data_IF_952723975688
#
_entry.id   IF_952723975688
#
_cell.length_a   1.000
_cell.length_b   1.000
_cell.length_c   1.000
_cell.angle_alpha   90.00
_cell.angle_beta   90.00
_cell.angle_gamma   90.00
#
_symmetry.space_group_name_H-M   'P 1'
#
loop_
_entity.id
_entity.type
_entity.pdbx_description
1 polymer ?
#
# COMPACT_ATOMS: atom_id res chain seq x y z
N UNK A 1 -7.88 -15.89 -0.21
CA UNK A 1 -7.75 -15.83 -1.21
C UNK A 1 -6.24 -15.16 -1.36
N UNK A 2 -5.31 -15.84 -2.59
CA UNK A 2 -4.27 -15.11 -3.05
C UNK A 2 -4.53 -14.06 -3.88
N UNK A 3 -4.29 -13.01 -3.49
CA UNK A 3 -4.17 -11.72 -4.53
C UNK A 3 -2.85 -11.75 -5.05
N UNK A 4 -2.78 -11.96 -6.63
CA UNK A 4 -1.85 -12.34 -7.44
C UNK A 4 -1.01 -10.49 -7.70
N UNK A 5 0.15 -10.35 -7.34
CA UNK A 5 0.80 -9.49 -7.76
C UNK A 5 0.89 -8.02 -7.74
N UNK A 6 2.34 -7.46 -7.50
CA UNK A 6 2.35 -6.24 -7.18
C UNK A 6 1.13 -5.02 -7.93
N UNK A 7 0.91 -4.06 -6.96
CA UNK A 7 0.02 -2.84 -7.71
C UNK A 7 0.88 -1.81 -8.65
N UNK A 8 0.56 -1.66 -9.63
CA UNK A 8 1.16 -0.69 -10.05
C UNK A 8 1.06 0.90 -9.76
N UNK A 9 1.75 1.84 -9.66
CA UNK A 9 1.82 2.75 -8.51
C UNK A 9 0.38 3.67 -8.91
N UNK A 10 -0.21 3.57 -10.26
CA UNK A 10 -1.66 4.35 -10.45
C UNK A 10 -2.79 3.61 -9.63
N UNK A 11 -2.93 2.02 -9.47
CA UNK A 11 -3.63 0.87 -8.77
C UNK A 11 -3.18 1.29 -7.06
N UNK A 12 -2.20 1.18 -6.43
CA UNK A 12 -1.43 1.15 -5.33
C UNK A 12 -1.79 2.75 -4.31
N UNK A 13 -2.36 3.73 -5.11
CA UNK A 13 -2.93 5.31 -4.65
C UNK A 13 -4.06 5.19 -5.00
N UNK A 14 -5.09 4.43 -5.34
CA UNK A 14 -6.39 4.19 -5.31
C UNK A 14 -6.68 3.12 -4.02
N UNK A 15 -5.78 2.07 -3.70
CA UNK A 15 -5.64 1.10 -2.34
C UNK A 15 -5.16 2.03 -1.14
N UNK A 16 -4.48 2.83 -1.56
CA UNK A 16 -3.98 3.89 -0.42
C UNK A 16 -5.30 4.42 0.05
N UNK A 17 -5.96 5.35 -0.55
CA UNK A 17 -6.83 5.96 -0.33
C UNK A 17 -8.33 5.18 0.29
N UNK A 18 -8.42 3.66 -0.05
CA UNK A 18 -9.31 2.97 0.63
C UNK A 18 -8.41 2.74 1.46
N UNK A 19 -7.42 1.88 1.94
CA UNK A 19 -7.06 1.80 3.57
C UNK A 19 -7.47 2.54 4.54
N UNK A 20 -7.12 4.54 3.86
CA UNK A 20 -7.06 5.37 4.76
C UNK A 20 -8.91 5.32 5.17
N UNK A 21 -9.53 5.12 4.42
CA UNK A 21 -11.22 5.04 4.53
C UNK A 21 -11.34 4.29 6.02
N UNK A 22 -10.51 3.19 6.26
CA UNK A 22 -10.75 1.77 7.03
C UNK A 22 -11.86 1.11 6.52
N UNK A 23 -12.46 0.23 7.53
CA UNK A 23 -13.67 -0.93 7.52
C UNK A 23 -14.82 -0.30 6.76
N UNK A 24 -15.20 1.22 7.26
CA UNK A 24 -16.33 1.36 6.44
C UNK A 24 -16.39 1.80 5.09
N UNK A 25 -15.04 1.66 4.65
CA UNK A 25 -14.62 1.85 2.77
C UNK A 25 -14.92 3.54 2.76
N UNK A 26 -14.85 3.34 1.35
CA UNK A 26 -15.45 5.20 0.48
C UNK A 26 -16.07 4.65 -0.65
N UNK A 27 -16.21 5.68 -0.65
CA UNK A 27 -17.29 5.85 -2.46
C UNK A 27 -15.95 6.28 -3.29
N UNK A 28 -16.58 6.65 -4.95
CA UNK A 28 -15.77 6.99 -6.16
C UNK A 28 -15.51 8.34 -6.05
N UNK A 29 -16.52 9.32 -5.58
CA UNK A 29 -16.34 10.75 -5.39
C UNK A 29 -14.90 10.75 -3.91
N UNK A 30 -15.09 9.80 -2.82
CA UNK A 30 -14.33 10.05 -1.64
C UNK A 30 -12.78 9.39 -2.40
N UNK A 31 -12.49 8.96 -2.90
CA UNK A 31 -11.36 8.08 -3.67
C UNK A 31 -10.80 9.16 -4.27
N UNK A 32 -11.67 9.90 -5.28
CA UNK A 32 -10.87 11.12 -5.93
C UNK A 32 -10.35 12.21 -5.07
N UNK A 33 -11.08 12.43 -4.31
CA UNK A 33 -11.08 13.49 -2.88
C UNK A 33 -9.25 13.33 -2.59
N UNK A 34 -9.06 12.53 -2.55
CA UNK A 34 -7.45 11.73 -1.63
C UNK A 34 -6.20 11.74 -2.71
N UNK A 35 -6.58 11.84 -4.55
CA UNK A 35 -5.90 11.26 -5.21
C UNK A 35 -5.06 12.84 -5.74
N UNK A 36 -3.57 13.10 -5.57
CA UNK A 36 -3.30 14.11 -6.21
C UNK A 36 -3.26 14.74 -7.66
N UNK A 37 -3.16 13.20 -7.93
CA UNK A 37 -3.61 13.28 -10.02
C UNK A 37 -5.52 13.60 -10.27
N UNK A 38 -5.37 14.27 -11.26
CA UNK A 38 -7.15 14.04 -11.68
C UNK A 38 -7.20 13.05 -12.36
N UNK A 39 -8.48 12.14 -12.29
CA UNK A 39 -8.63 11.37 -12.98
C UNK A 39 -10.10 11.28 -13.39
N UNK A 40 -10.29 10.64 -14.62
CA UNK A 40 -11.86 11.08 -15.36
C UNK A 40 -12.68 9.69 -14.48
N UNK A 41 -13.96 9.93 -14.66
CA UNK A 41 -14.66 8.99 -13.67
C UNK A 41 -14.54 7.64 -14.11
N UNK A 42 -14.66 7.71 -15.84
CA UNK A 42 -14.41 6.39 -16.48
C UNK A 42 -13.04 5.47 -16.27
N UNK A 43 -11.81 6.46 -16.56
CA UNK A 43 -10.43 6.16 -15.73
C UNK A 43 -10.44 5.62 -14.53
N UNK A 44 -11.25 5.93 -13.42
CA UNK A 44 -11.22 5.86 -12.05
C UNK A 44 -11.82 4.19 -11.80
N UNK A 45 -13.53 4.19 -12.76
CA UNK A 45 -14.09 3.00 -12.66
C UNK A 45 -13.31 1.92 -13.05
N UNK A 46 -12.75 1.82 -14.28
CA UNK A 46 -11.69 0.83 -14.89
C UNK A 46 -10.75 0.54 -14.00
N UNK A 47 -10.09 1.37 -13.32
CA UNK A 47 -8.38 1.16 -12.07
C UNK A 47 -9.86 0.32 -11.24
N UNK A 48 -10.82 0.57 -10.40
CA UNK A 48 -11.66 -0.11 -9.25
C UNK A 48 -12.51 -1.53 -10.00
N UNK A 49 -12.68 -1.77 -10.86
CA UNK A 49 -12.73 -3.09 -11.41
C UNK A 49 -12.11 -3.89 -11.52
N UNK A 50 -10.73 -3.24 -12.30
CA UNK A 50 -9.29 -4.59 -11.97
C UNK A 50 -9.14 -4.55 -10.87
N UNK A 51 -8.88 -3.98 -9.79
CA UNK A 51 -8.55 -3.64 -8.60
C UNK A 51 -9.77 -5.06 -8.11
N UNK A 52 -10.58 -5.06 -8.08
CA UNK A 52 -11.90 -6.10 -7.50
C UNK A 52 -11.99 -7.47 -8.45
N UNK A 53 -11.54 -7.30 -9.69
CA UNK A 53 -11.42 -8.57 -9.87
C UNK A 53 -9.83 -9.36 -9.87
N UNK A 54 -8.85 -8.61 -9.55
CA UNK A 54 -7.60 -9.06 -8.57
C UNK A 54 -7.85 -9.41 -7.33
N UNK A 55 -9.04 -8.88 -6.90
CA UNK A 55 -9.47 -9.17 -5.30
C UNK A 55 -8.71 -8.57 -4.14
N UNK A 56 -8.24 -7.17 -4.55
CA UNK A 56 -7.68 -6.51 -3.12
C UNK A 56 -8.53 -5.69 -2.47
N UNK A 57 -10.04 -5.43 -3.35
CA UNK A 57 -11.40 -4.54 -3.18
C UNK A 57 -12.64 -5.24 -3.40
N UNK A 58 -13.36 -4.81 -2.43
CA UNK A 58 -15.13 -4.84 -3.40
C UNK A 58 -15.65 -4.22 -3.66
N UNK A 59 -16.37 -3.86 -4.36
CA UNK A 59 -17.11 -3.18 -4.80
C UNK A 59 -19.01 -3.37 -4.05
N UNK A 60 -19.61 -2.98 -2.80
CA UNK A 60 -20.98 -3.01 -2.36
C UNK A 60 -21.89 -1.91 -2.85
N UNK A 61 -23.35 -1.69 -3.20
CA UNK A 61 -24.15 -0.92 -3.64
C UNK A 61 -24.53 -0.73 -2.20
N UNK A 62 -24.50 0.61 -2.07
CA UNK A 62 -25.30 1.00 -0.79
C UNK A 62 -26.50 2.53 -1.05
N UNK A 63 -27.77 1.85 -1.22
CA UNK A 63 -28.49 2.94 -1.73
C UNK A 63 -28.25 3.41 -3.03
N UNK A 64 -28.16 4.47 -3.52
CA UNK A 64 -27.81 5.30 -4.60
C UNK A 64 -26.38 4.92 -5.13
N UNK A 65 -24.98 5.11 -3.94
CA UNK A 65 -23.85 4.98 -4.67
C UNK A 65 -23.20 3.40 -4.13
N UNK A 66 -22.35 3.52 -4.76
CA UNK A 66 -21.41 2.04 -5.13
C UNK A 66 -20.47 2.72 -3.89
N UNK A 67 -19.95 1.89 -2.55
CA UNK A 67 -19.05 1.80 -1.68
C UNK A 67 -18.06 0.79 -1.61
N UNK A 68 -17.07 0.94 -1.88
CA UNK A 68 -15.68 0.19 -2.29
C UNK A 68 -14.88 0.00 -0.83
N UNK A 69 -14.48 -1.24 -1.03
CA UNK A 69 -13.85 -1.88 0.73
C UNK A 69 -12.29 -2.52 0.40
N UNK A 70 -11.27 -2.57 1.64
CA UNK A 70 -10.47 -3.36 1.15
C UNK A 70 -10.91 -4.81 1.41
N UNK A 71 -10.35 -5.56 1.27
CA UNK A 71 -10.17 -7.47 1.10
C UNK A 71 -8.77 -7.47 1.74
N UNK A 72 -7.87 -6.84 1.03
CA UNK A 72 -6.79 -7.45 1.67
C UNK A 72 -6.22 -6.08 2.62
N UNK A 73 -5.90 -6.07 3.75
CA UNK A 73 -4.97 -4.90 4.57
C UNK A 73 -4.29 -4.13 4.26
N UNK A 74 -3.72 -3.20 4.50
CA UNK A 74 -2.62 -2.48 3.96
C UNK A 74 -1.18 -3.03 4.43
N UNK A 75 -1.46 -3.82 5.67
CA UNK A 75 -0.36 -4.52 6.31
C UNK A 75 0.54 -5.55 5.91
N UNK A 76 -1.03 -6.50 5.81
CA UNK A 76 -0.36 -8.03 4.21
C UNK A 76 -0.21 -7.31 3.65
N UNK A 77 -0.15 -6.09 2.27
CA UNK A 77 0.24 -5.76 0.95
C UNK A 77 1.69 -5.27 1.41
N UNK A 78 1.48 -4.88 2.61
CA UNK A 78 3.02 -3.78 2.94
C UNK A 78 4.31 -4.80 3.23
N UNK A 79 3.49 -5.97 4.03
CA UNK A 79 4.26 -7.55 4.49
C UNK A 79 4.76 -7.77 3.18
N UNK A 80 4.09 -8.46 2.26
CA UNK A 80 4.35 -9.29 0.91
C UNK A 80 5.29 -8.71 0.11
N UNK A 81 5.13 -6.86 -0.45
CA UNK A 81 5.28 -5.82 -0.92
C UNK A 81 7.02 -5.64 -0.37
N UNK A 82 7.25 -5.17 0.77
CA UNK A 82 8.77 -5.39 1.19
C UNK A 82 9.77 -6.59 1.25
N UNK A 83 8.65 -7.86 1.11
CA UNK A 83 9.40 -8.95 0.41
C UNK A 83 10.27 -8.92 -1.05
N UNK A 84 9.34 -8.85 -1.46
CA UNK A 84 9.29 -8.75 -2.66
C UNK A 84 10.37 -7.67 -3.69
N UNK A 85 10.13 -6.52 -3.02
CA UNK A 85 10.88 -5.15 -3.03
C UNK A 85 12.49 -5.50 -2.77
N UNK A 86 12.71 -6.19 -1.09
CA UNK A 86 14.36 -6.38 -0.90
C UNK A 86 14.54 -7.69 -1.98
N UNK A 87 14.10 -8.48 -2.57
CA UNK A 87 14.55 -9.96 -2.92
C UNK A 87 15.15 -9.27 -4.12
N UNK A 88 13.95 -8.66 -5.08
CA UNK A 88 14.21 -8.06 -6.79
C UNK A 88 15.25 -7.06 -6.39
N UNK A 89 15.36 -6.11 -5.63
CA UNK A 89 16.24 -4.80 -5.98
C UNK A 89 17.20 -4.98 -5.21
N UNK A 90 17.60 -5.53 -3.80
CA UNK A 90 18.30 -5.35 -3.23
C UNK A 90 19.27 -6.56 -2.11
N UNK A 91 18.68 -7.81 -3.82
CA UNK A 91 19.19 -9.56 -3.41
C UNK A 91 19.14 -9.57 -1.72
N UNK A 92 17.81 -9.36 -1.33
CA UNK A 92 17.16 -10.09 -0.23
C UNK A 92 17.45 -8.95 1.29
N UNK A 93 18.74 -8.09 1.10
CA UNK A 93 19.70 -7.58 2.17
C UNK A 93 19.10 -6.23 2.62
N UNK A 94 18.13 -6.11 3.56
CA UNK A 94 18.04 -5.36 4.53
C UNK A 94 19.00 -4.00 4.83
N UNK A 95 20.13 -4.45 4.81
CA UNK A 95 21.61 -3.78 4.93
C UNK A 95 21.88 -2.76 3.41
N UNK A 96 21.82 -3.71 2.52
CA UNK A 96 21.71 -2.97 1.25
C UNK A 96 20.80 -1.80 0.74
N UNK A 97 19.71 -2.16 1.34
CA UNK A 97 18.49 -1.21 1.44
C UNK A 97 18.82 -0.21 1.73
N UNK A 98 18.90 -0.29 3.45
CA UNK A 98 19.63 0.86 4.41
C UNK A 98 20.78 1.97 3.94
N UNK A 99 21.56 1.17 3.29
CA UNK A 99 23.42 1.57 2.72
C UNK A 99 22.56 3.02 1.55
N UNK A 100 21.66 2.09 0.73
CA UNK A 100 21.06 2.95 -0.62
C UNK A 100 20.53 4.23 -0.02
N UNK A 101 19.83 4.29 1.04
CA UNK A 101 18.94 4.90 1.61
C UNK A 101 19.79 6.64 2.02
N UNK A 102 20.63 5.49 2.92
CA UNK A 102 21.69 6.75 3.58
C UNK A 102 22.33 7.41 2.63
N UNK A 103 23.08 6.74 1.72
CA UNK A 103 24.15 7.28 0.64
C UNK A 103 23.01 8.25 -0.46
N UNK A 104 21.84 8.16 -0.43
CA UNK A 104 20.62 8.78 -1.32
C UNK A 104 20.68 10.06 -0.34
N UNK A 105 20.85 10.32 0.45
CA UNK A 105 19.98 11.18 1.65
C UNK A 105 19.02 11.38 2.08
N UNK A 106 18.10 10.08 2.00
CA UNK A 106 16.73 9.60 2.92
C UNK A 106 16.60 9.11 3.98
N UNK A 107 17.46 8.63 4.46
CA UNK A 107 17.81 8.29 5.60
C UNK A 107 18.57 9.22 6.39
N UNK A 108 17.42 10.20 7.59
CA UNK A 108 18.03 10.72 8.85
C UNK A 108 18.52 10.19 10.07
N UNK A 109 19.02 10.77 10.37
CA UNK A 109 19.98 10.20 11.87
C UNK A 109 18.91 9.97 12.78
N UNK A 110 17.53 10.38 13.04
CA UNK A 110 16.48 10.18 13.93
C UNK A 110 15.76 9.06 13.01
N UNK A 111 15.78 8.32 12.10
CA UNK A 111 15.44 7.45 11.42
C UNK A 111 16.01 6.03 11.47
N UNK A 112 17.52 6.50 11.89
CA UNK A 112 18.67 5.44 12.11
C UNK A 112 18.30 5.18 13.58
N UNK A 113 18.47 6.15 14.75
CA UNK A 113 17.90 5.93 16.00
C UNK A 113 16.83 4.80 16.39
N UNK A 114 15.63 5.31 15.25
CA UNK A 114 14.36 4.87 15.57
C UNK A 114 14.35 3.07 15.51
N UNK A 115 15.32 2.67 13.87
CA UNK A 115 15.46 2.15 13.69
C UNK A 115 15.99 0.90 14.85
N UNK A 116 17.24 1.26 14.94
CA UNK A 116 17.96 0.88 16.38
C UNK A 116 17.59 0.53 16.91
N UNK A 117 16.37 1.59 17.55
CA UNK A 117 16.06 1.45 18.99
C UNK A 117 14.89 0.21 18.92
N UNK A 118 14.32 -0.16 17.79
CA UNK A 118 13.38 -1.25 17.06
C UNK A 118 13.72 -2.86 16.85
N UNK A 119 15.21 -2.16 16.61
CA UNK A 119 16.32 -4.09 16.43
C UNK A 119 16.26 -4.33 17.86
N UNK A 120 16.43 -3.74 18.63
CA UNK A 120 16.79 -3.85 19.88
C UNK A 120 15.33 -4.43 20.93
N UNK A 121 14.51 -3.82 20.27
CA UNK A 121 13.24 -4.85 21.17
C UNK A 121 12.90 -5.71 20.24
N UNK A 122 13.22 -6.22 18.95
CA UNK A 122 12.65 -7.58 18.67
C UNK A 122 13.83 -8.48 18.67
N UNK A 123 15.40 -8.12 19.37
CA UNK A 123 15.97 -9.11 20.16
C UNK A 123 15.97 -9.28 21.41
N UNK A 124 15.03 -8.81 21.91
CA UNK A 124 14.39 -8.62 23.69
C UNK A 124 12.97 -9.95 23.78
N UNK A 125 12.86 -10.03 22.32
CA UNK A 125 11.48 -10.46 22.53
C UNK A 125 11.36 -12.23 22.03
N UNK A 126 12.81 -12.08 21.25
CA UNK A 126 13.35 -14.03 21.16
C UNK A 126 14.04 -14.54 22.63
#
# INVERSE_FOLDING_TARGET
>A
MKWNGRLPESELELMLAVWEAGEEGTTAPGILARLERPLTASALHSYLKRLEEKGFLSCGKEGKTNRYRARVSRAEYEQQESRTVLDRLYAGSLRRFAAALHDGGSLTEEEVRELEEYLRTLRREE
#
